data_IF_051679295424
#
_entry.id   IF_051679295424
#
_cell.length_a   1.000
_cell.length_b   1.000
_cell.length_c   1.000
_cell.angle_alpha   90.00
_cell.angle_beta   90.00
_cell.angle_gamma   90.00
#
_symmetry.space_group_name_H-M   'P 1'
#
loop_
_entity.id
_entity.type
_entity.pdbx_description
1 polymer ?
#
# COMPACT_ATOMS: atom_id res chain seq x y z
N UNK A 1 -7.20 18.08 -15.08
CA UNK A 1 -7.34 19.33 -13.98
C UNK A 1 -7.06 18.84 -12.49
N UNK A 2 -6.65 19.82 -11.40
CA UNK A 2 -6.50 19.29 -10.06
C UNK A 2 -8.12 18.78 -9.81
N UNK A 3 -9.08 19.41 -9.93
CA UNK A 3 -10.17 19.02 -9.83
C UNK A 3 -10.51 17.39 -10.06
N UNK A 4 -10.25 17.27 -11.52
CA UNK A 4 -10.54 15.69 -11.85
C UNK A 4 -9.86 14.76 -10.75
N UNK A 5 -8.24 14.89 -10.60
CA UNK A 5 -7.87 14.15 -9.96
C UNK A 5 -8.46 13.83 -8.39
N UNK A 6 -8.99 15.13 -7.44
CA UNK A 6 -9.72 15.04 -6.95
C UNK A 6 -10.30 14.16 -6.72
N UNK A 7 -11.63 14.29 -7.93
CA UNK A 7 -12.53 13.91 -7.66
C UNK A 7 -12.28 11.85 -7.98
N UNK A 8 -11.14 11.69 -8.83
CA UNK A 8 -10.90 10.45 -9.06
C UNK A 8 -10.56 10.19 -7.52
N UNK A 9 -9.43 10.69 -6.90
CA UNK A 9 -9.14 10.43 -5.80
C UNK A 9 -10.17 9.77 -4.16
N UNK A 10 -11.49 10.91 -4.74
CA UNK A 10 -12.41 10.97 -3.61
C UNK A 10 -13.47 9.17 -4.10
N UNK A 11 -13.47 9.03 -5.33
CA UNK A 11 -14.09 7.73 -5.79
C UNK A 11 -13.35 6.66 -5.43
N UNK A 12 -12.24 6.71 -5.52
CA UNK A 12 -10.96 5.73 -4.76
C UNK A 12 -11.32 5.67 -3.45
N UNK A 13 -11.69 6.40 -2.72
CA UNK A 13 -11.61 6.55 -1.28
C UNK A 13 -13.11 5.47 -0.89
N UNK A 14 -13.89 5.98 -1.50
CA UNK A 14 -15.36 5.28 -1.64
C UNK A 14 -15.63 4.14 -1.63
N UNK A 15 -14.59 3.65 -3.06
CA UNK A 15 -14.31 2.12 -2.76
C UNK A 15 -14.04 1.30 -2.13
N UNK A 16 -12.66 1.92 -1.38
CA UNK A 16 -11.78 1.38 -0.20
C UNK A 16 -12.72 1.10 1.04
N UNK A 17 -13.35 2.45 1.14
CA UNK A 17 -13.52 2.79 2.07
C UNK A 17 -15.13 2.99 2.09
N UNK A 18 -16.41 2.13 2.09
CA UNK A 18 -17.76 2.38 1.60
C UNK A 18 -18.58 3.09 2.35
N UNK A 19 -18.30 2.81 3.73
CA UNK A 19 -18.86 3.90 4.45
C UNK A 19 -18.92 5.67 4.40
N UNK A 20 -17.69 5.79 3.85
CA UNK A 20 -17.50 7.41 3.37
C UNK A 20 -18.66 7.57 1.59
N UNK A 21 -18.78 8.60 2.24
CA UNK A 21 -19.76 9.73 0.90
C UNK A 21 -18.97 10.35 0.07
N UNK A 22 -18.31 11.12 0.97
CA UNK A 22 -17.40 12.01 0.17
C UNK A 22 -15.80 12.94 1.27
N UNK A 23 -15.55 13.76 0.69
CA UNK A 23 -14.62 14.12 1.45
C UNK A 23 -14.59 15.78 1.33
N UNK A 24 -14.76 16.58 2.49
CA UNK A 24 -15.29 17.80 2.96
C UNK A 24 -13.70 18.64 3.49
N UNK A 25 -13.80 19.68 2.72
CA UNK A 25 -12.47 20.51 2.91
C UNK A 25 -13.31 22.01 3.61
N UNK A 26 -13.80 22.33 4.63
CA UNK A 26 -14.27 23.27 5.21
C UNK A 26 -13.55 24.16 5.42
N UNK A 27 -13.46 25.75 5.10
CA UNK A 27 -12.61 26.80 5.74
C UNK A 27 -13.17 26.92 6.88
N UNK A 28 -11.65 27.01 7.95
CA UNK A 28 -12.00 27.60 8.91
C UNK A 28 -11.47 29.16 8.85
N UNK A 29 -11.73 29.50 10.66
CA UNK A 29 -11.49 31.32 11.00
C UNK A 29 -9.83 31.26 10.03
N UNK A 30 -9.70 32.27 9.94
CA UNK A 30 -7.76 32.50 9.24
C UNK A 30 -7.26 31.62 8.03
N UNK A 31 -8.10 31.15 7.38
CA UNK A 31 -8.14 30.63 5.97
C UNK A 31 -7.29 29.47 6.32
N UNK A 32 -7.43 28.67 7.49
CA UNK A 32 -7.13 27.47 7.43
C UNK A 32 -8.17 26.18 6.98
N UNK A 33 -8.27 24.90 5.87
CA UNK A 33 -8.38 24.17 5.84
C UNK A 33 -8.23 22.81 6.25
N UNK A 34 -9.73 22.37 6.87
CA UNK A 34 -9.76 21.18 7.92
C UNK A 34 -10.27 19.95 6.48
N UNK A 35 -10.09 19.01 7.34
CA UNK A 35 -10.33 17.62 6.38
C UNK A 35 -11.17 17.03 7.58
N UNK A 36 -12.35 16.66 6.53
CA UNK A 36 -13.48 16.00 7.28
C UNK A 36 -14.19 14.90 6.28
N UNK A 37 -14.71 13.45 7.06
CA UNK A 37 -15.39 12.55 5.87
C UNK A 37 -16.30 12.47 5.94
N UNK A 38 -17.43 13.01 5.10
CA UNK A 38 -19.30 12.69 4.99
C UNK A 38 -19.09 11.06 5.18
N UNK A 39 -20.04 11.12 6.57
CA UNK A 39 -20.71 9.48 6.25
C UNK A 39 -21.73 9.51 5.31
N UNK A 40 -21.78 8.39 4.73
CA UNK A 40 -22.89 8.03 3.62
C UNK A 40 -24.07 7.78 4.10
N UNK A 41 -24.75 6.91 5.42
CA UNK A 41 -25.67 6.73 6.11
C UNK A 41 -26.49 7.84 6.83
N UNK A 42 -25.54 8.71 7.86
CA UNK A 42 -25.84 9.61 8.66
C UNK A 42 -25.64 11.09 8.25
N UNK A 43 -25.44 11.39 6.79
CA UNK A 43 -24.27 12.57 6.34
C UNK A 43 -23.66 13.52 7.71
N UNK A 44 -23.59 12.60 8.68
CA UNK A 44 -22.40 13.28 9.61
C UNK A 44 -20.86 14.00 8.97
N UNK A 45 -20.71 14.75 9.34
CA UNK A 45 -19.03 15.16 8.96
C UNK A 45 -18.08 14.41 10.32
N UNK A 46 -17.28 14.02 9.97
CA UNK A 46 -16.22 13.39 10.80
C UNK A 46 -14.96 13.92 10.63
N UNK A 47 -14.64 14.66 11.70
CA UNK A 47 -13.50 15.71 11.42
C UNK A 47 -12.48 14.56 11.80
N UNK A 48 -10.93 15.10 11.21
CA UNK A 48 -9.87 14.10 11.28
C UNK A 48 -9.26 13.63 12.18
N UNK A 49 -9.76 14.17 13.53
CA UNK A 49 -9.16 14.07 15.10
C UNK A 49 -10.11 12.61 14.80
N UNK A 50 -11.43 12.08 14.51
CA UNK A 50 -12.02 10.78 14.93
C UNK A 50 -12.24 9.63 13.68
N UNK A 51 -11.40 10.10 12.57
CA UNK A 51 -11.26 9.45 11.64
C UNK A 51 -10.20 8.48 11.99
N UNK A 52 -10.36 7.03 11.52
CA UNK A 52 -9.56 5.89 12.07
C UNK A 52 -8.18 5.99 11.22
N UNK A 53 -7.28 5.41 12.22
CA UNK A 53 -5.95 5.32 11.36
C UNK A 53 -5.60 4.67 10.00
N UNK A 54 -6.34 3.71 10.12
CA UNK A 54 -6.64 2.76 8.78
C UNK A 54 -6.79 3.50 7.83
N UNK A 55 -8.34 4.37 7.93
CA UNK A 55 -8.72 5.31 7.23
C UNK A 55 -8.43 6.25 6.55
N UNK A 56 -7.50 6.98 7.63
CA UNK A 56 -6.39 8.54 7.40
C UNK A 56 -4.95 7.75 6.39
N UNK A 57 -4.66 6.34 6.91
CA UNK A 57 -3.70 5.74 5.95
C UNK A 57 -4.31 5.87 4.60
N UNK A 58 -5.19 5.37 4.20
CA UNK A 58 -5.57 4.68 2.81
C UNK A 58 -6.21 6.41 2.01
N UNK A 59 -6.52 7.16 2.64
CA UNK A 59 -6.44 9.14 2.58
C UNK A 59 -5.08 9.48 1.92
N UNK A 60 -3.78 9.28 2.63
CA UNK A 60 -2.61 9.71 2.74
C UNK A 60 -2.17 8.88 1.38
N UNK A 61 -2.54 7.38 1.44
CA UNK A 61 -1.97 6.33 0.33
C UNK A 61 -2.21 7.21 -1.34
N UNK A 62 -3.63 7.18 -0.94
CA UNK A 62 -4.64 7.92 -2.06
C UNK A 62 -3.97 9.47 -2.75
N UNK A 63 -3.64 10.23 -1.77
CA UNK A 63 -3.18 11.37 -1.80
C UNK A 63 -1.76 11.49 -2.15
N UNK A 64 -0.90 10.43 -2.17
CA UNK A 64 0.66 10.52 -2.81
C UNK A 64 0.24 9.61 -4.22
N UNK A 65 -0.95 9.00 -4.39
CA UNK A 65 -0.79 8.71 -5.80
C UNK A 65 -1.57 9.50 -6.94
N UNK A 66 -2.10 10.11 -5.84
CA UNK A 66 -3.08 11.63 -6.96
C UNK A 66 -2.83 12.69 -7.27
N UNK A 67 -1.38 12.84 -6.76
CA UNK A 67 -1.11 14.28 -6.46
C UNK A 67 -0.74 15.01 -7.81
N UNK A 68 -0.89 16.20 -7.52
CA UNK A 68 0.09 16.64 -9.26
C UNK A 68 0.89 16.59 -9.55
N UNK A 69 2.24 16.20 -9.05
CA UNK A 69 3.39 16.23 -9.73
C UNK A 69 3.94 14.50 -8.93
N UNK A 70 3.32 13.84 -9.94
CA UNK A 70 3.39 13.03 -9.54
C UNK A 70 4.69 12.55 -9.81
N UNK A 71 5.53 11.96 -8.80
CA UNK A 71 6.84 11.69 -8.49
C UNK A 71 7.38 10.26 -9.36
N UNK A 72 8.67 10.09 -9.59
CA UNK A 72 8.76 9.08 -10.28
C UNK A 72 9.19 7.30 -9.67
N UNK A 73 9.39 7.72 -8.34
CA UNK A 73 9.34 6.49 -7.12
C UNK A 73 8.58 7.28 -6.16
N UNK A 74 7.97 6.43 -5.74
CA UNK A 74 7.13 6.34 -4.60
C UNK A 74 7.42 5.21 -3.37
N UNK A 75 7.76 5.55 -2.23
CA UNK A 75 7.99 4.71 -1.00
C UNK A 75 6.79 4.78 -0.05
N UNK A 76 6.62 3.28 0.48
CA UNK A 76 5.36 2.93 1.68
C UNK A 76 6.13 2.52 2.29
N UNK A 77 6.49 2.83 3.21
CA UNK A 77 6.48 2.05 4.88
C UNK A 77 5.65 0.92 5.39
N UNK A 78 5.75 -0.30 5.56
CA UNK A 78 4.72 -1.22 6.19
C UNK A 78 3.07 -0.73 5.90
N UNK A 79 2.94 -0.55 4.71
CA UNK A 79 1.65 -0.37 4.05
C UNK A 79 0.43 -0.88 4.37
N UNK A 80 0.53 -2.24 5.12
CA UNK A 80 -0.50 -2.64 5.85
C UNK A 80 -0.87 -2.40 7.23
N UNK A 81 -0.01 -1.59 7.79
CA UNK A 81 -0.16 -1.02 9.13
C UNK A 81 -1.79 -0.59 9.18
N UNK A 82 -2.57 -0.79 10.11
CA UNK A 82 -3.61 -0.07 10.24
C UNK A 82 -4.86 -0.78 9.20
N UNK A 83 -4.53 -1.25 8.55
CA UNK A 83 -5.47 -1.41 7.35
C UNK A 83 -5.87 -3.41 7.40
N UNK A 84 -6.97 -3.13 7.07
CA UNK A 84 -7.81 -4.51 6.85
C UNK A 84 -7.23 -5.64 5.92
N UNK A 85 -6.82 -6.56 5.88
CA UNK A 85 -5.91 -7.34 5.28
C UNK A 85 -7.14 -7.57 3.61
N UNK A 86 -8.45 -7.38 3.49
CA UNK A 86 -9.37 -6.93 2.16
C UNK A 86 -8.68 -6.23 1.35
N UNK A 87 -8.66 -4.45 2.19
CA UNK A 87 -8.70 -3.35 1.35
C UNK A 87 -7.24 -4.01 0.84
N UNK A 88 -5.78 -4.48 2.16
CA UNK A 88 -4.68 -4.48 1.22
C UNK A 88 -4.42 -4.89 -0.10
N UNK A 89 -5.20 -5.83 -0.40
CA UNK A 89 -5.62 -6.21 -2.02
C UNK A 89 -6.08 -5.33 -2.84
N UNK A 90 -6.98 -5.02 -2.52
CA UNK A 90 -7.70 -3.69 -3.44
C UNK A 90 -6.15 -2.39 -3.66
N UNK A 91 -5.33 -2.19 -2.08
CA UNK A 91 -4.43 -1.31 -2.59
C UNK A 91 -3.56 -1.45 -3.70
N UNK A 92 -3.37 -3.40 -3.34
CA UNK A 92 -1.93 -3.28 -4.18
C UNK A 92 -2.37 -3.78 -5.55
N UNK A 93 -4.00 -4.15 -5.99
CA UNK A 93 -4.26 -3.89 -6.92
C UNK A 93 -4.24 -2.50 -7.91
N UNK A 94 -4.30 -1.87 -7.11
CA UNK A 94 -4.37 -0.26 -7.35
C UNK A 94 -2.34 -0.04 -8.09
N UNK A 95 -1.52 -0.13 -6.95
CA UNK A 95 -0.36 -0.35 -7.16
C UNK A 95 0.24 -0.96 -8.58
N UNK A 96 -0.52 -1.86 -8.61
CA UNK A 96 0.08 -2.14 -10.14
C UNK A 96 -0.31 -1.65 -10.93
N UNK A 97 -1.10 -0.92 -11.11
CA UNK A 97 -1.77 -0.30 -12.22
C UNK A 97 -1.07 0.90 -12.19
N UNK A 98 -0.93 1.57 -10.91
CA UNK A 98 0.40 2.76 -10.96
C UNK A 98 1.25 2.53 -11.93
N UNK A 99 2.28 0.91 -10.88
CA UNK A 99 3.54 0.61 -11.42
C UNK A 99 3.55 0.68 -13.21
N UNK A 100 2.40 0.07 -13.40
CA UNK A 100 2.95 -0.33 -15.11
C UNK A 100 2.04 0.44 -16.07
N UNK A 101 1.15 1.24 -15.32
CA UNK A 101 0.67 2.28 -16.35
C UNK A 101 0.36 3.91 -15.87
N UNK A 102 0.35 3.81 -14.88
CA UNK A 102 0.67 5.23 -14.27
C UNK A 102 -0.91 5.67 -13.93
N UNK A 103 -1.49 6.61 -13.17
CA UNK A 103 -2.09 7.28 -13.34
C UNK A 103 -2.55 8.39 -14.51
N UNK A 104 -1.22 8.89 -14.38
CA UNK A 104 -1.62 10.08 -15.53
C UNK A 104 -0.87 9.42 -17.10
N UNK A 105 -0.79 8.01 -17.60
CA UNK A 105 -0.08 7.46 -17.95
C UNK A 105 1.24 7.07 -17.95
N UNK A 106 1.86 7.86 -16.86
CA UNK A 106 3.28 7.31 -16.88
C UNK A 106 3.69 6.91 -15.62
N UNK A 107 3.96 5.54 -15.68
CA UNK A 107 4.41 4.30 -15.03
C UNK A 107 5.20 4.88 -13.63
N UNK A 108 5.36 5.08 -12.29
CA UNK A 108 5.39 4.85 -11.10
C UNK A 108 6.60 4.04 -10.46
N UNK A 109 7.51 4.09 -10.25
CA UNK A 109 8.27 2.80 -9.69
C UNK A 109 7.99 3.19 -7.72
N UNK A 110 7.27 1.79 -7.40
CA UNK A 110 6.74 1.73 -6.11
C UNK A 110 8.20 1.06 -5.45
N UNK A 111 7.84 1.70 -4.17
CA UNK A 111 8.69 0.55 -3.36
C UNK A 111 8.14 0.60 -1.83
N UNK A 112 8.17 -0.44 -1.40
CA UNK A 112 6.99 -0.79 -0.17
C UNK A 112 8.13 -1.58 0.53
N UNK A 113 8.15 -1.24 1.61
CA UNK A 113 8.61 -2.11 3.10
C UNK A 113 7.38 -3.04 3.84
N UNK A 114 7.89 -4.14 4.08
CA UNK A 114 6.61 -4.99 4.83
C UNK A 114 6.56 -6.02 5.91
N UNK A 115 6.08 -6.21 6.55
CA UNK A 115 5.97 -7.06 7.48
C UNK A 115 5.24 -8.51 7.47
N UNK A 116 4.70 -8.14 6.43
CA UNK A 116 2.65 -9.06 6.05
C UNK A 116 3.24 -10.26 5.48
N UNK A 117 2.86 -11.54 5.94
CA UNK A 117 3.23 -12.33 4.99
C UNK A 117 1.63 -12.33 3.72
N UNK A 118 0.79 -11.48 3.98
CA UNK A 118 -0.87 -11.59 3.39
C UNK A 118 0.16 -10.51 2.22
N UNK A 119 0.69 -9.57 2.40
CA UNK A 119 1.03 -8.60 1.37
C UNK A 119 2.03 -9.28 0.48
N UNK A 120 2.96 -10.26 0.54
CA UNK A 120 3.88 -10.85 -0.35
C UNK A 120 3.28 -11.94 -1.41
N UNK A 121 2.03 -12.73 -0.86
CA UNK A 121 1.02 -13.12 -1.77
C UNK A 121 0.53 -12.09 -3.30
N UNK A 122 0.81 -11.28 -3.29
CA UNK A 122 0.50 -10.56 -4.24
C UNK A 122 1.53 -9.74 -4.84
N UNK A 123 2.32 -10.20 -4.96
CA UNK A 123 3.31 -9.65 -5.57
C UNK A 123 4.97 -10.97 -6.04
N UNK A 124 5.04 -10.53 -7.58
CA UNK A 124 6.13 -11.74 -7.90
C UNK A 124 7.55 -11.86 -6.88
N UNK A 125 7.87 -13.15 -7.16
CA UNK A 125 9.07 -13.42 -6.23
C UNK A 125 10.18 -12.72 -6.86
N UNK A 126 10.51 -12.37 -8.35
CA UNK A 126 11.30 -11.57 -8.52
C UNK A 126 11.36 -10.33 -7.84
N UNK A 127 10.02 -9.35 -7.56
CA UNK A 127 10.16 -7.88 -7.07
C UNK A 127 10.46 -7.99 -5.85
N UNK A 128 10.35 -8.94 -4.86
CA UNK A 128 11.13 -9.26 -3.18
C UNK A 128 12.69 -8.90 -3.17
N UNK A 129 12.64 -8.24 -2.16
CA UNK A 129 14.00 -8.68 -1.50
C UNK A 129 13.86 -8.70 0.33
N UNK A 130 14.77 -9.62 0.27
CA UNK A 130 14.96 -9.96 1.78
C UNK A 130 15.80 -8.96 2.27
N UNK A 131 15.81 -8.54 3.87
CA UNK A 131 16.48 -7.73 3.67
C UNK A 131 17.02 -8.17 5.93
N UNK A 132 18.30 -8.14 5.98
CA UNK A 132 18.49 -8.93 7.43
C UNK A 132 19.83 -8.47 7.70
N UNK A 133 20.06 -9.07 8.76
CA UNK A 133 20.98 -8.03 8.89
C UNK A 133 22.10 -9.58 9.70
N UNK A 134 22.88 -9.49 8.92
CA UNK A 134 24.29 -10.53 9.66
C UNK A 134 24.90 -10.34 10.45
N UNK A 135 25.72 -11.68 11.05
CA UNK A 135 26.50 -11.53 12.26
C UNK A 135 27.31 -10.65 12.55
N UNK A 136 27.51 -9.37 11.69
CA UNK A 136 28.50 -7.97 12.33
C UNK A 136 27.23 -7.37 12.56
N UNK A 137 26.13 -7.46 12.47
CA UNK A 137 25.06 -6.63 12.69
C UNK A 137 24.98 -5.28 11.34
N UNK A 138 25.34 -5.74 10.19
CA UNK A 138 25.36 -5.41 8.81
C UNK A 138 23.92 -5.50 8.21
N UNK A 139 23.73 -4.49 7.79
CA UNK A 139 22.08 -4.96 6.92
C UNK A 139 23.04 -5.39 5.76
N UNK A 140 21.93 -6.99 5.31
CA UNK A 140 21.83 -7.39 3.85
C UNK A 140 20.89 -7.03 2.90
N UNK A 141 20.73 -7.18 1.66
CA UNK A 141 19.72 -7.22 0.99
C UNK A 141 19.71 -8.67 -0.15
N UNK A 142 18.90 -9.44 0.02
CA UNK A 142 18.87 -10.15 -1.21
C UNK A 142 18.08 -10.23 -2.04
N UNK A 143 18.23 -10.85 -3.49
CA UNK A 143 17.14 -11.26 -4.55
C UNK A 143 16.96 -13.25 -3.70
N UNK A 144 15.33 -13.09 -3.52
CA UNK A 144 15.00 -14.40 -3.94
C UNK A 144 15.72 -15.46 -5.04
N UNK A 145 15.76 -16.46 -4.11
CA UNK A 145 16.81 -17.27 -5.15
C UNK A 145 15.48 -17.95 -6.29
N UNK A 146 15.07 -17.04 -6.81
CA UNK A 146 13.88 -17.83 -8.00
C UNK A 146 14.78 -19.03 -9.10
N UNK A 147 15.73 -19.27 -9.23
CA UNK A 147 16.18 -19.83 -10.18
C UNK A 147 17.06 -21.47 -9.29
N UNK A 148 16.56 -21.42 -8.13
CA UNK A 148 16.84 -22.15 -7.31
C UNK A 148 16.04 -23.61 -7.64
N UNK A 149 15.91 -24.43 -8.11
CA UNK A 149 15.07 -25.54 -7.55
C UNK A 149 14.14 -26.02 -6.51
N UNK A 150 15.17 -25.90 -5.51
CA UNK A 150 14.97 -26.36 -4.39
C UNK A 150 14.02 -25.00 -4.01
N UNK A 151 13.87 -23.56 -4.01
CA UNK A 151 12.86 -22.32 -4.05
C UNK A 151 11.61 -22.68 -4.67
N UNK A 152 11.90 -23.28 -5.99
CA UNK A 152 10.86 -23.52 -7.02
C UNK A 152 9.95 -24.23 -6.51
N UNK A 153 10.59 -25.78 -5.82
CA UNK A 153 9.73 -26.62 -5.26
C UNK A 153 9.44 -26.46 -3.82
N UNK A 154 9.46 -25.84 -3.06
CA UNK A 154 9.13 -24.95 -1.86
C UNK A 154 7.69 -23.97 -2.23
N UNK A 155 8.24 -23.38 -3.21
CA UNK A 155 7.03 -22.70 -4.78
C UNK A 155 5.58 -23.43 -4.09
N UNK A 156 6.23 -24.41 -5.19
CA UNK A 156 5.13 -25.18 -5.79
C UNK A 156 4.08 -26.04 -4.35
N UNK A 157 4.74 -26.85 -3.65
CA UNK A 157 4.36 -27.10 -1.93
C UNK A 157 3.57 -26.13 -1.98
N UNK A 158 4.01 -24.64 -1.67
CA UNK A 158 2.65 -23.90 -1.20
C UNK A 158 1.48 -23.06 -2.52
N UNK A 159 1.25 -23.90 -3.17
CA UNK A 159 0.75 -23.17 -4.59
C UNK A 159 0.81 -21.77 -4.66
N UNK A 160 2.54 -21.47 -4.92
CA UNK A 160 2.74 -20.24 -5.15
C UNK A 160 2.08 -18.82 -4.12
N UNK A 161 2.22 -19.66 -2.53
CA UNK A 161 2.04 -18.67 -1.88
C UNK A 161 3.26 -18.21 -0.89
N UNK A 162 3.50 -16.95 -1.45
CA UNK A 162 5.23 -16.71 -1.19
C UNK A 162 5.33 -15.97 0.41
N UNK A 163 3.71 -15.78 1.03
CA UNK A 163 3.96 -15.59 2.62
C UNK A 163 4.21 -16.84 3.02
N UNK A 164 3.20 -17.32 2.57
CA UNK A 164 3.46 -18.66 3.49
C UNK A 164 4.99 -20.02 3.52
N UNK A 165 5.72 -19.20 2.05
CA UNK A 165 6.82 -19.95 2.03
C UNK A 165 7.74 -19.15 3.00
N UNK A 166 7.69 -18.17 3.10
CA UNK A 166 8.70 -16.75 4.11
C UNK A 166 8.76 -17.38 5.64
N UNK A 167 7.48 -18.05 5.77
CA UNK A 167 7.75 -18.57 7.12
C UNK A 167 8.53 -19.99 7.82
N UNK A 168 8.78 -20.50 6.28
CA UNK A 168 9.97 -21.63 6.57
C UNK A 168 11.34 -21.31 6.51
N UNK A 169 11.78 -19.82 6.41
CA UNK A 169 12.72 -19.39 6.15
C UNK A 169 13.74 -19.97 4.69
N UNK A 170 13.17 -20.03 3.95
CA UNK A 170 13.78 -21.06 2.74
C UNK A 170 14.11 -20.04 2.08
N UNK A 171 14.44 -18.76 2.23
CA UNK A 171 14.98 -17.24 1.44
C UNK A 171 15.53 -15.99 2.43
N UNK A 172 15.57 -16.25 3.57
CA UNK A 172 15.89 -15.10 4.11
C UNK A 172 14.72 -14.16 4.74
N UNK A 173 15.46 -13.60 5.56
CA UNK A 173 14.47 -11.95 5.85
C UNK A 173 13.76 -12.80 7.53
N UNK A 174 14.18 -13.64 8.04
CA UNK A 174 13.80 -13.65 9.19
C UNK A 174 14.43 -13.54 10.64
N UNK A 175 13.69 -12.69 11.26
CA UNK A 175 14.96 -12.41 12.94
C UNK A 175 15.51 -14.32 13.28
N UNK A 176 16.23 -14.10 13.34
CA UNK A 176 17.28 -15.68 14.27
C UNK A 176 17.00 -15.79 15.48
#
# INVERSE_FOLDING_TARGET
TNRDRFDELQYRLTQLVPHIKSIALPRGENQTFSIELVDRYSEHHIPASDISDGTLRILAFLTALYQENTPSIICFEELENGVHPWLLHKMMELLKIVSTEGITGKPVQVLITTHSPVLLNYVEPHQVRAVELDKEGKTQVHKLPIDSVRFQKALEAYDGALGELWFTNVFGGNPE
#
